data_IF_120680551154
#
_entry.id   IF_120680551154
#
_cell.length_a   1.000
_cell.length_b   1.000
_cell.length_c   1.000
_cell.angle_alpha   90.00
_cell.angle_beta   90.00
_cell.angle_gamma   90.00
#
_symmetry.space_group_name_H-M   'P 1'
#
loop_
_entity.id
_entity.type
_entity.pdbx_description
1 polymer ?
#
# COMPACT_ATOMS: atom_id res chain seq x y z
N UNK A 1 -53.54 -3.72 21.24
CA UNK A 1 -52.17 -3.23 21.82
C UNK A 1 -52.41 -2.14 19.93
N UNK A 2 -52.39 -0.78 20.45
CA UNK A 2 -52.79 -0.05 19.02
C UNK A 2 -51.35 -0.41 18.04
N UNK A 3 -51.96 -0.56 16.91
CA UNK A 3 -50.83 -0.16 15.39
C UNK A 3 -50.18 1.37 15.31
N UNK A 4 -50.36 2.14 16.00
CA UNK A 4 -49.24 3.20 15.98
C UNK A 4 -48.21 3.45 17.00
N UNK A 5 -48.31 2.34 18.05
CA UNK A 5 -47.20 1.93 19.02
C UNK A 5 -46.33 0.97 18.16
N UNK A 6 -47.07 0.17 17.57
CA UNK A 6 -45.86 -1.15 16.72
C UNK A 6 -45.45 -0.25 15.71
N UNK A 7 -45.64 0.69 15.11
CA UNK A 7 -44.71 1.64 14.39
C UNK A 7 -43.37 2.34 15.08
N UNK A 8 -43.84 2.91 16.36
CA UNK A 8 -42.85 3.20 17.15
C UNK A 8 -41.81 2.91 17.56
N UNK A 9 -42.18 1.53 18.04
CA UNK A 9 -41.37 0.63 18.88
C UNK A 9 -40.32 0.00 18.09
N UNK A 10 -40.72 -0.40 16.29
CA UNK A 10 -39.96 -0.63 15.04
C UNK A 10 -39.33 -0.27 15.01
N UNK A 11 -39.34 1.14 14.90
CA UNK A 11 -38.73 2.41 14.15
C UNK A 11 -37.64 2.80 15.52
N UNK A 12 -38.15 2.56 16.28
CA UNK A 12 -36.80 3.25 17.74
C UNK A 12 -36.20 1.93 17.96
N UNK A 13 -35.96 0.46 17.64
CA UNK A 13 -35.44 -0.74 17.60
C UNK A 13 -34.55 -0.32 15.98
N UNK A 14 -35.10 0.11 14.99
CA UNK A 14 -34.06 0.08 13.78
C UNK A 14 -32.83 0.72 13.84
N UNK A 15 -33.64 2.54 14.48
CA UNK A 15 -32.35 3.21 14.72
C UNK A 15 -31.52 2.85 15.88
N UNK A 16 -31.52 2.28 16.84
CA UNK A 16 -30.97 1.69 17.78
C UNK A 16 -30.04 0.65 17.43
N UNK A 17 -30.54 -0.23 16.17
CA UNK A 17 -29.27 -0.92 15.78
C UNK A 17 -28.34 -0.53 14.61
N UNK A 18 -28.43 0.84 14.13
CA UNK A 18 -27.83 1.43 13.39
C UNK A 18 -26.56 2.57 13.88
N UNK A 19 -27.41 2.64 15.10
CA UNK A 19 -25.97 3.64 15.93
C UNK A 19 -25.19 2.38 16.74
N UNK A 20 -25.32 1.27 17.02
CA UNK A 20 -24.03 0.46 17.45
C UNK A 20 -22.99 0.24 16.30
N UNK A 21 -23.54 -0.24 14.94
CA UNK A 21 -22.31 -0.70 14.16
C UNK A 21 -21.28 0.61 13.75
N UNK A 22 -21.58 1.85 14.46
CA UNK A 22 -20.39 3.19 13.72
C UNK A 22 -19.29 3.13 15.16
N UNK A 23 -19.38 2.68 15.47
CA UNK A 23 -18.09 2.71 16.92
C UNK A 23 -17.14 1.59 17.30
N UNK A 24 -17.21 0.56 16.04
CA UNK A 24 -16.04 -0.81 16.05
C UNK A 24 -14.70 -0.28 15.59
N UNK A 25 -14.96 0.59 14.51
CA UNK A 25 -13.97 0.76 14.08
C UNK A 25 -12.56 1.71 14.33
N UNK A 26 -12.73 2.66 14.77
CA UNK A 26 -12.08 3.70 15.68
C UNK A 26 -11.17 3.17 16.72
N UNK A 27 -11.59 2.22 17.29
CA UNK A 27 -10.94 2.08 18.59
C UNK A 27 -10.02 0.47 18.45
N UNK A 28 -10.40 0.08 17.28
CA UNK A 28 -8.92 -0.70 16.69
C UNK A 28 -8.04 -0.32 15.95
N UNK A 29 -7.75 0.74 15.40
CA UNK A 29 -6.74 1.52 14.93
C UNK A 29 -6.04 1.76 16.29
N UNK A 30 -6.58 2.33 17.03
CA UNK A 30 -5.25 2.86 18.54
C UNK A 30 -4.34 1.34 18.99
N UNK A 31 -4.94 0.19 19.03
CA UNK A 31 -4.07 -0.93 19.75
C UNK A 31 -3.75 -1.43 18.54
N UNK A 32 -3.52 -1.49 17.59
CA UNK A 32 -2.63 -1.81 16.25
C UNK A 32 -1.49 -0.14 16.02
N UNK A 33 -2.09 0.38 16.29
CA UNK A 33 -1.12 1.67 16.40
C UNK A 33 0.07 1.20 17.13
N UNK A 34 -0.41 0.86 18.40
CA UNK A 34 0.83 0.80 19.59
C UNK A 34 1.81 -0.88 19.25
N UNK A 35 0.71 -1.72 19.05
CA UNK A 35 1.60 -2.87 18.29
C UNK A 35 2.52 -2.76 17.41
N UNK A 36 2.03 -1.64 16.03
CA UNK A 36 2.97 -1.79 14.74
C UNK A 36 2.89 0.07 14.83
N UNK A 37 3.96 0.80 15.34
CA UNK A 37 3.46 2.16 15.00
C UNK A 37 4.32 2.09 13.35
N UNK A 38 4.23 1.35 12.58
CA UNK A 38 4.50 1.46 11.18
C UNK A 38 3.44 1.58 10.72
N UNK A 39 2.20 1.87 10.72
CA UNK A 39 1.08 1.29 11.04
C UNK A 39 0.33 2.71 10.41
N UNK A 40 1.26 3.64 11.39
CA UNK A 40 0.78 5.24 11.15
C UNK A 40 1.45 5.54 9.42
N UNK A 41 2.44 5.16 9.27
CA UNK A 41 2.90 5.79 7.83
C UNK A 41 1.68 6.00 6.81
N UNK A 42 0.87 5.25 7.35
CA UNK A 42 -0.40 5.51 6.01
C UNK A 42 -0.27 5.08 4.55
N UNK A 43 0.01 6.23 3.71
CA UNK A 43 0.06 5.97 2.42
C UNK A 43 1.35 5.78 1.81
N UNK A 44 2.38 5.88 2.93
CA UNK A 44 4.30 5.40 2.96
C UNK A 44 4.70 4.15 3.54
N UNK A 45 3.29 3.72 3.92
CA UNK A 45 3.30 2.14 4.89
C UNK A 45 3.65 1.37 3.55
N UNK A 46 4.60 0.08 3.28
CA UNK A 46 4.70 -0.37 2.36
C UNK A 46 3.62 -1.72 2.67
N UNK A 47 3.18 -2.03 1.38
CA UNK A 47 2.27 -2.95 1.01
C UNK A 47 2.54 -4.54 1.77
N UNK A 48 2.24 -5.19 2.98
CA UNK A 48 2.58 -6.11 3.81
C UNK A 48 2.27 -7.77 2.57
N UNK A 49 3.22 -8.46 2.29
CA UNK A 49 3.51 -9.45 1.82
C UNK A 49 2.02 -9.94 2.71
N UNK A 50 0.91 -10.84 1.85
CA UNK A 50 -0.41 -11.87 2.39
C UNK A 50 -0.02 -13.02 3.28
N UNK A 51 -0.62 -13.18 3.88
CA UNK A 51 -0.58 -14.38 5.10
C UNK A 51 -0.93 -15.80 3.92
N UNK A 52 -1.36 -16.74 4.57
CA UNK A 52 -2.02 -18.22 4.41
C UNK A 52 -3.62 -17.62 3.06
N UNK A 53 -3.30 -17.98 2.01
CA UNK A 53 -4.53 -17.83 1.06
C UNK A 53 -5.39 -18.70 1.46
N UNK A 54 -6.81 -18.31 1.73
CA UNK A 54 -7.88 -19.01 1.34
C UNK A 54 -8.01 -19.49 -0.27
N UNK A 55 -8.08 -20.99 -0.02
CA UNK A 55 -8.20 -22.24 -0.73
C UNK A 55 -9.63 -21.84 -1.84
N UNK A 56 -9.55 -22.40 -3.04
CA UNK A 56 -10.57 -22.82 -4.06
C UNK A 56 -11.75 -23.14 -3.21
N UNK A 57 -12.99 -23.24 -3.11
CA UNK A 57 -14.43 -23.93 -2.64
C UNK A 57 -14.24 -25.21 -3.55
N UNK A 58 -14.77 -26.15 -2.84
CA UNK A 58 -14.87 -27.40 -3.09
C UNK A 58 -15.41 -26.91 -5.31
N UNK A 59 -14.92 -27.91 -6.14
CA UNK A 59 -15.66 -27.49 -7.58
C UNK A 59 -15.70 -26.31 -8.20
N UNK A 60 -14.90 -25.17 -7.93
CA UNK A 60 -14.78 -24.69 -8.00
C UNK A 60 -12.77 -24.16 -8.66
N UNK A 61 -12.40 -23.60 -9.52
CA UNK A 61 -11.32 -23.43 -9.98
C UNK A 61 -11.22 -22.05 -10.68
N UNK A 62 -9.93 -21.46 -10.42
CA UNK A 62 -9.80 -19.86 -10.90
C UNK A 62 -9.23 -20.06 -12.11
N UNK A 63 -9.99 -18.98 -12.61
CA UNK A 63 -9.90 -19.26 -14.61
C UNK A 63 -9.52 -17.62 -15.32
N UNK A 64 -9.71 -16.88 -13.92
CA UNK A 64 -9.45 -15.29 -14.31
C UNK A 64 -8.86 -14.68 -13.25
N UNK A 65 -7.94 -13.72 -12.96
CA UNK A 65 -7.64 -12.54 -12.54
C UNK A 65 -7.96 -11.10 -13.18
N UNK A 66 -8.78 -10.08 -12.37
CA UNK A 66 -8.43 -9.17 -12.50
C UNK A 66 -8.11 -8.37 -11.19
N UNK A 67 -6.72 -7.70 -11.49
CA UNK A 67 -5.89 -7.39 -10.38
C UNK A 67 -5.85 -5.29 -10.59
N UNK A 68 -6.02 -4.68 -9.43
CA UNK A 68 -5.89 -3.07 -9.26
C UNK A 68 -4.69 -2.99 -8.28
N UNK A 69 -3.31 -2.29 -9.21
CA UNK A 69 -2.50 -2.61 -8.33
C UNK A 69 -2.09 -0.81 -7.93
N UNK A 70 -1.37 -0.63 -6.73
CA UNK A 70 -0.90 0.54 -6.82
C UNK A 70 0.90 0.59 -6.99
N UNK A 71 0.96 2.14 -7.66
CA UNK A 71 2.67 1.86 -7.76
C UNK A 71 3.65 1.47 -6.81
N UNK A 72 4.58 0.96 -6.94
CA UNK A 72 5.59 0.35 -5.76
C UNK A 72 6.21 2.03 -5.55
N UNK A 73 6.96 1.81 -3.93
CA UNK A 73 7.46 2.46 -3.35
C UNK A 73 8.25 3.77 -3.76
N UNK A 74 8.26 4.65 -3.66
CA UNK A 74 8.94 5.99 -4.37
C UNK A 74 10.24 6.99 -3.68
N UNK A 75 10.55 7.74 -3.74
CA UNK A 75 10.75 8.73 -3.30
C UNK A 75 10.06 9.82 -3.18
N UNK A 76 10.05 10.93 -1.97
CA UNK A 76 9.02 12.02 -2.04
C UNK A 76 8.63 12.73 -3.89
N UNK A 77 7.31 13.15 -3.57
CA UNK A 77 7.02 14.07 -4.43
C UNK A 77 7.80 15.11 -5.21
N UNK A 78 8.74 15.69 -4.43
CA UNK A 78 9.44 16.76 -4.73
C UNK A 78 10.58 16.75 -3.44
N UNK A 79 11.91 17.60 -4.33
CA UNK A 79 13.02 17.46 -3.12
C UNK A 79 12.57 18.43 -2.15
N UNK A 80 11.69 19.51 -2.56
CA UNK A 80 10.92 20.73 -1.47
C UNK A 80 10.35 19.65 -0.47
N UNK A 81 9.90 18.49 -0.37
CA UNK A 81 9.46 17.86 0.63
C UNK A 81 10.60 17.31 2.11
N UNK A 82 11.79 16.96 1.24
CA UNK A 82 13.46 16.09 2.13
C UNK A 82 13.40 17.78 2.54
N UNK A 83 13.96 18.99 1.90
CA UNK A 83 14.64 20.18 2.36
C UNK A 83 13.68 21.02 3.67
N UNK A 84 12.60 21.14 3.57
CA UNK A 84 12.00 21.61 4.52
C UNK A 84 11.84 21.05 5.63
N UNK A 85 12.27 19.71 6.03
CA UNK A 85 12.87 18.77 6.96
C UNK A 85 13.73 19.47 7.39
N UNK A 86 14.91 19.19 6.69
CA UNK A 86 16.40 19.40 7.14
C UNK A 86 16.72 20.97 7.35
N UNK A 87 16.01 21.68 6.48
CA UNK A 87 15.97 23.12 7.32
C UNK A 87 15.89 23.35 8.45
N UNK A 88 14.51 22.77 8.80
CA UNK A 88 14.19 22.76 10.64
C UNK A 88 15.61 22.32 11.20
N UNK A 89 16.06 21.23 11.33
CA UNK A 89 17.27 20.77 11.80
C UNK A 89 18.07 21.62 11.71
N UNK A 90 18.68 22.26 10.59
CA UNK A 90 19.67 22.39 10.60
C UNK A 90 19.34 24.22 11.72
N UNK A 91 18.55 24.91 11.44
CA UNK A 91 18.29 26.04 12.24
C UNK A 91 18.14 25.74 13.48
N UNK A 92 18.11 24.38 13.79
CA UNK A 92 17.93 24.28 15.41
C UNK A 92 19.09 23.54 15.70
N UNK A 93 20.55 23.12 14.85
CA UNK A 93 21.37 22.96 14.86
C UNK A 93 22.35 24.06 15.51
N UNK A 94 22.18 24.85 14.59
CA UNK A 94 22.99 26.19 15.11
C UNK A 94 22.80 26.96 15.67
N UNK A 95 21.16 26.95 16.41
CA UNK A 95 21.15 27.23 17.30
C UNK A 95 21.55 26.71 18.82
N UNK A 96 22.00 25.72 19.26
CA UNK A 96 22.58 25.05 19.78
C UNK A 96 21.57 24.17 20.35
N UNK A 97 20.16 23.74 19.99
CA UNK A 97 18.79 23.19 20.30
C UNK A 97 18.20 21.61 20.19
N UNK A 98 19.18 20.92 19.51
CA UNK A 98 19.22 19.40 19.19
C UNK A 98 19.70 18.72 20.31
N UNK A 99 19.06 17.56 20.91
CA UNK A 99 19.09 16.53 21.75
C UNK A 99 20.31 15.90 21.19
N UNK A 100 21.31 14.99 21.75
CA UNK A 100 21.87 14.00 20.61
C UNK A 100 20.89 13.28 19.72
N UNK A 101 19.87 12.88 20.08
CA UNK A 101 19.01 11.84 19.24
C UNK A 101 18.80 13.16 18.05
N UNK A 102 18.15 14.61 17.81
CA UNK A 102 18.04 15.21 16.93
C UNK A 102 19.48 15.30 16.08
N UNK A 103 20.52 15.42 16.38
CA UNK A 103 21.77 15.52 16.06
C UNK A 103 22.13 14.27 14.53
N UNK A 104 21.65 12.52 15.87
CA UNK A 104 21.64 11.48 14.85
C UNK A 104 20.42 11.56 13.69
N UNK A 105 19.42 12.14 14.25
CA UNK A 105 18.44 12.51 12.54
C UNK A 105 18.83 13.04 11.85
N UNK A 106 19.44 14.10 12.06
CA UNK A 106 19.87 15.23 11.05
C UNK A 106 20.88 14.48 10.27
N UNK A 107 22.14 13.60 10.74
CA UNK A 107 22.98 13.03 9.99
C UNK A 107 22.26 11.82 9.04
N UNK A 108 21.54 11.13 9.20
CA UNK A 108 20.26 10.30 8.94
C UNK A 108 19.98 10.93 7.74
N UNK A 109 19.30 12.16 7.97
CA UNK A 109 18.79 13.10 6.94
C UNK A 109 19.58 13.91 6.16
N UNK A 110 20.86 13.67 6.04
CA UNK A 110 21.46 14.39 5.08
C UNK A 110 22.07 13.09 4.13
N UNK A 111 22.03 11.63 4.83
CA UNK A 111 22.34 10.51 3.82
C UNK A 111 21.45 10.43 3.63
N UNK A 112 19.76 10.40 3.44
CA UNK A 112 18.73 9.84 2.78
C UNK A 112 18.55 11.14 1.27
N UNK A 113 18.75 12.36 1.76
CA UNK A 113 18.64 13.41 0.83
C UNK A 113 19.70 13.19 0.00
N UNK A 114 20.61 12.59 -0.04
CA UNK A 114 22.08 12.29 -1.05
C UNK A 114 21.63 11.06 -2.06
N UNK A 115 20.49 10.01 -1.57
CA UNK A 115 19.87 9.21 -2.29
C UNK A 115 18.43 9.61 -3.51
N UNK A 116 18.04 10.58 -2.43
CA UNK A 116 17.05 11.20 -2.94
C UNK A 116 16.90 12.52 -4.06
N UNK A 117 17.97 12.92 -3.79
CA UNK A 117 18.00 14.51 -4.71
C UNK A 117 18.07 14.15 -6.21
N UNK A 118 17.05 15.01 -6.63
CA UNK A 118 16.69 14.74 -7.85
C UNK A 118 15.93 13.57 -8.58
N UNK A 119 15.27 13.21 -7.58
CA UNK A 119 14.46 11.94 -7.91
C UNK A 119 12.97 11.91 -7.92
N UNK A 120 12.47 13.28 -7.17
CA UNK A 120 11.32 13.47 -7.18
C UNK A 120 10.20 12.84 -7.61
N UNK A 121 9.23 11.82 -7.18
CA UNK A 121 8.53 11.14 -7.71
C UNK A 121 8.85 9.60 -8.54
N UNK A 122 9.91 9.42 -8.34
CA UNK A 122 10.73 8.48 -9.15
C UNK A 122 10.37 7.03 -8.43
N UNK A 123 10.13 6.19 -9.35
CA UNK A 123 9.69 4.50 -8.61
C UNK A 123 11.50 4.56 -8.30
N UNK A 124 11.22 3.33 -6.81
CA UNK A 124 12.35 3.44 -6.44
C UNK A 124 12.79 1.63 -6.45
N UNK A 125 14.18 1.07 -6.46
CA UNK A 125 14.66 0.18 -6.28
C UNK A 125 13.67 -1.18 -5.51
N UNK A 126 13.33 -0.49 -4.54
CA UNK A 126 12.28 -1.55 -3.82
C UNK A 126 10.88 -1.14 -4.35
N UNK A 127 10.62 -0.22 -4.70
CA UNK A 127 8.88 -0.06 -5.39
C UNK A 127 9.21 -1.39 -6.73
N UNK A 128 10.64 -1.21 -7.15
CA UNK A 128 10.59 -2.37 -8.47
C UNK A 128 10.15 -3.94 -7.85
N UNK A 129 10.62 -4.28 -7.13
CA UNK A 129 10.69 -5.49 -6.35
C UNK A 129 9.63 -5.91 -5.73
N UNK A 130 8.85 -4.52 -5.19
CA UNK A 130 7.68 -4.88 -4.81
C UNK A 130 6.27 -5.24 -5.46
N UNK A 131 6.64 -4.78 -6.67
CA UNK A 131 5.51 -5.49 -8.17
C UNK A 131 6.09 -6.46 -8.64
N UNK A 132 7.13 -6.42 -8.44
CA UNK A 132 7.67 -8.09 -8.93
C UNK A 132 7.53 -9.03 -8.00
N UNK A 133 7.29 -8.87 -6.64
CA UNK A 133 7.20 -9.67 -5.63
C UNK A 133 5.12 -10.02 -5.42
N UNK A 134 4.81 -9.17 -6.07
CA UNK A 134 3.26 -9.56 -6.20
C UNK A 134 3.10 -10.22 -7.51
N UNK A 135 3.59 -10.15 -8.34
CA UNK A 135 3.73 -10.97 -9.83
C UNK A 135 3.75 -12.32 -9.19
N UNK A 136 4.95 -12.50 -9.06
CA UNK A 136 5.59 -14.04 -8.31
C UNK A 136 4.67 -14.52 -7.35
N UNK A 137 3.86 -13.89 -6.35
CA UNK A 137 3.10 -14.75 -5.62
C UNK A 137 1.80 -15.10 -6.17
N UNK A 138 1.19 -14.10 -7.08
CA UNK A 138 0.43 -14.36 -7.77
C UNK A 138 0.16 -15.04 -8.88
N UNK A 139 1.23 -15.17 -9.69
CA UNK A 139 1.62 -16.64 -10.04
C UNK A 139 1.44 -17.63 -9.56
N UNK A 140 2.61 -17.88 -8.48
CA UNK A 140 2.50 -19.01 -7.27
C UNK A 140 1.03 -19.38 -6.93
N UNK A 141 0.15 -18.55 -6.23
CA UNK A 141 -0.85 -19.12 -5.87
C UNK A 141 -2.14 -18.69 -6.73
N UNK A 142 -2.10 -18.67 -8.10
CA UNK A 142 -2.81 -18.98 -9.01
C UNK A 142 -2.73 -19.64 -10.38
N UNK A 143 -1.46 -20.80 -10.63
CA UNK A 143 -1.00 -21.24 -11.37
C UNK A 143 -1.81 -21.96 -12.52
N UNK A 144 -3.24 -21.78 -12.40
CA UNK A 144 -3.90 -22.54 -13.52
C UNK A 144 -4.42 -21.25 -14.64
N UNK A 145 -4.66 -20.10 -13.79
CA UNK A 145 -5.13 -18.97 -14.67
C UNK A 145 -3.78 -18.62 -15.84
N UNK A 146 -2.52 -18.80 -15.33
CA UNK A 146 -1.11 -18.50 -15.98
C UNK A 146 -0.76 -19.88 -17.01
N UNK A 147 -1.72 -21.01 -17.17
CA UNK A 147 -0.98 -22.26 -18.02
C UNK A 147 -1.02 -21.98 -19.11
N UNK A 148 -0.35 -22.57 -19.96
CA UNK A 148 -0.25 -22.52 -21.74
C UNK A 148 0.39 -20.96 -21.80
N UNK A 149 -0.63 -20.02 -23.10
CA UNK A 149 -0.59 -19.16 -23.61
C UNK A 149 -1.20 -18.19 -23.46
N UNK A 150 -2.00 -17.74 -22.10
CA UNK A 150 -3.04 -16.90 -21.73
C UNK A 150 -2.67 -15.70 -22.60
N UNK A 151 -4.13 -14.72 -22.70
CA UNK A 151 -3.52 -13.14 -22.70
C UNK A 151 -3.84 -12.44 -21.71
N UNK A 152 -3.27 -11.31 -21.39
CA UNK A 152 -3.32 -9.93 -20.81
C UNK A 152 -3.48 -9.09 -21.17
N UNK A 153 -4.57 -8.12 -20.57
CA UNK A 153 -4.06 -6.42 -20.77
C UNK A 153 -3.84 -6.37 -19.89
N UNK A 154 -2.58 -5.22 -19.94
CA UNK A 154 -1.94 -4.16 -18.54
C UNK A 154 -2.22 -2.82 -19.32
N UNK A 155 -2.59 -2.00 -18.25
CA UNK A 155 -2.85 -0.52 -18.49
C UNK A 155 -2.57 0.29 -17.19
N UNK A 156 -1.41 1.58 -17.30
CA UNK A 156 -1.30 2.21 -16.09
C UNK A 156 -1.57 3.55 -16.58
N UNK A 157 -1.40 4.41 -15.47
CA UNK A 157 -1.79 6.16 -15.41
C UNK A 157 -0.41 5.94 -16.06
N UNK A 158 -0.79 7.56 -16.84
CA UNK A 158 0.49 8.13 -18.07
C UNK A 158 1.70 8.64 -16.80
N UNK A 159 1.23 8.29 -15.82
CA UNK A 159 2.83 8.67 -14.74
C UNK A 159 4.02 7.50 -14.46
N UNK A 160 5.11 8.22 -14.55
CA UNK A 160 5.99 7.12 -15.14
C UNK A 160 6.31 5.65 -14.08
N UNK A 161 6.41 6.31 -12.51
CA UNK A 161 6.15 5.60 -11.85
C UNK A 161 5.34 4.52 -11.52
N UNK A 162 3.77 4.85 -12.07
CA UNK A 162 2.65 3.57 -12.60
C UNK A 162 3.22 2.73 -13.71
N UNK A 163 3.70 3.69 -14.99
CA UNK A 163 4.53 2.75 -15.68
C UNK A 163 5.13 1.77 -15.82
N UNK A 164 6.29 1.78 -14.87
CA UNK A 164 7.21 1.46 -14.29
C UNK A 164 7.16 0.48 -13.33
N UNK A 165 5.78 0.53 -12.66
CA UNK A 165 5.26 -0.41 -12.09
C UNK A 165 4.48 -1.98 -12.57
N UNK A 166 3.34 -1.37 -13.63
CA UNK A 166 3.38 -2.32 -14.34
C UNK A 166 4.01 -3.00 -15.20
N UNK A 167 5.08 -2.62 -15.80
CA UNK A 167 6.28 -3.17 -16.34
C UNK A 167 7.18 -3.92 -15.43
N UNK A 168 7.36 -3.35 -14.40
CA UNK A 168 7.91 -4.45 -13.54
C UNK A 168 7.28 -5.59 -13.09
N UNK A 169 6.22 -5.16 -12.78
CA UNK A 169 5.24 -6.44 -12.67
C UNK A 169 4.77 -7.52 -13.86
N UNK A 170 4.84 -6.66 -14.74
CA UNK A 170 4.41 -7.81 -16.06
C UNK A 170 5.71 -8.73 -16.65
N UNK A 171 6.41 -8.14 -16.54
CA UNK A 171 8.35 -8.70 -17.13
C UNK A 171 8.56 -9.62 -16.31
N UNK A 172 8.07 -9.62 -15.00
CA UNK A 172 8.12 -10.68 -13.75
C UNK A 172 7.13 -12.28 -14.47
N UNK A 173 5.62 -11.85 -14.60
CA UNK A 173 5.18 -12.84 -15.29
C UNK A 173 5.75 -13.17 -16.37
N UNK A 174 6.29 -13.25 -17.28
CA UNK A 174 6.89 -13.44 -18.54
C UNK A 174 8.09 -14.05 -17.98
N UNK A 175 8.90 -13.68 -17.11
CA UNK A 175 10.38 -14.71 -16.59
C UNK A 175 9.41 -15.95 -16.03
N UNK A 176 8.18 -16.24 -15.57
CA UNK A 176 7.72 -17.10 -14.78
C UNK A 176 6.94 -17.93 -16.34
N UNK A 177 6.41 -17.15 -17.03
CA UNK A 177 5.50 -18.14 -18.74
C UNK A 177 5.93 -17.17 -19.49
N UNK A 178 7.20 -17.58 -20.49
CA UNK A 178 7.64 -16.88 -21.30
C UNK A 178 6.40 -16.63 -22.41
N UNK A 179 5.59 -17.56 -22.44
CA UNK A 179 4.57 -17.63 -23.42
C UNK A 179 3.50 -16.80 -23.17
N UNK A 180 3.24 -16.28 -22.40
CA UNK A 180 2.21 -15.15 -21.77
C UNK A 180 2.03 -14.17 -22.60
N UNK A 181 0.91 -13.46 -23.22
CA UNK A 181 0.64 -12.55 -24.10
C UNK A 181 0.16 -11.06 -23.54
N UNK A 182 1.17 -10.11 -23.47
CA UNK A 182 0.73 -9.01 -22.84
C UNK A 182 0.57 -7.84 -24.19
#
# INVERSE_FOLDING_TARGET
>A
MNFRLKRIVFSTILFAASAVHTSSYAQATREEIFDNIAVTGGVYYAYPAPGVQTKAPKGYEPFYISHFGRHGSRWLISDEEYIRVMEVFEKAHQAGKLTPLGEDVRKRLAIVWADAEGRGGDLSPVGVDQQRGIAERMYQAFPEVFKGAPEMSACATLVIRCVLSMDAFCERLKEFNPQLKI
#
